data_IF_870203249189
#
_entry.id   IF_870203249189
#
_cell.length_a   1.000
_cell.length_b   1.000
_cell.length_c   1.000
_cell.angle_alpha   90.00
_cell.angle_beta   90.00
_cell.angle_gamma   90.00
#
_symmetry.space_group_name_H-M   'P 1'
#
loop_
_entity.id
_entity.type
_entity.pdbx_description
1 polymer ?
#
# COMPACT_ATOMS: atom_id res chain seq x y z
N UNK A 1 0.65 6.80 -2.35
CA UNK A 1 2.24 6.67 -1.55
C UNK A 1 1.92 6.51 -0.29
N UNK A 2 2.46 5.39 0.37
CA UNK A 2 1.65 5.25 2.00
C UNK A 2 2.76 4.39 2.50
N UNK A 3 3.94 4.31 1.63
CA UNK A 3 5.28 3.71 1.93
C UNK A 3 5.83 4.73 2.83
N UNK A 4 6.44 4.11 4.06
CA UNK A 4 7.73 4.91 5.00
C UNK A 4 8.98 5.35 3.64
N UNK A 5 8.63 4.63 2.93
CA UNK A 5 10.20 4.91 2.18
C UNK A 5 9.89 6.16 0.89
N UNK A 6 8.92 6.37 0.49
CA UNK A 6 8.24 7.86 0.16
C UNK A 6 8.06 8.75 0.96
N UNK A 7 8.34 8.98 2.24
CA UNK A 7 8.32 9.56 2.95
C UNK A 7 9.80 10.21 3.89
N UNK A 8 10.36 9.59 2.80
CA UNK A 8 12.06 10.25 3.76
C UNK A 8 12.39 11.56 3.58
N UNK A 9 12.68 12.39 4.76
CA UNK A 9 13.37 13.52 4.49
C UNK A 9 13.82 14.21 3.43
N UNK A 10 14.49 13.40 2.31
CA UNK A 10 15.22 14.23 1.78
C UNK A 10 14.61 14.29 0.00
N UNK A 11 13.34 13.54 0.18
CA UNK A 11 12.44 13.71 -0.94
C UNK A 11 10.99 14.85 -0.42
N UNK A 12 11.21 15.48 0.54
CA UNK A 12 9.86 16.61 0.77
C UNK A 12 10.82 17.70 2.39
N UNK A 13 11.61 18.37 1.22
CA UNK A 13 12.67 19.36 2.02
C UNK A 13 11.68 20.28 2.43
N UNK A 14 10.71 21.16 1.49
CA UNK A 14 10.27 22.29 2.27
C UNK A 14 8.50 21.26 2.72
N UNK A 15 8.53 20.13 3.55
CA UNK A 15 7.05 19.34 3.99
C UNK A 15 7.93 19.42 5.80
N UNK A 16 6.91 19.95 6.70
CA UNK A 16 6.99 19.98 7.94
C UNK A 16 7.06 18.21 8.56
N UNK A 17 7.77 18.43 9.02
CA UNK A 17 8.19 16.72 9.51
C UNK A 17 7.35 16.13 10.34
N UNK A 18 6.31 17.13 10.60
CA UNK A 18 4.63 16.38 11.68
C UNK A 18 3.84 16.02 10.49
N UNK A 19 3.47 16.73 9.43
CA UNK A 19 2.97 16.15 8.17
C UNK A 19 3.31 15.19 7.71
N UNK A 20 4.84 14.01 7.71
CA UNK A 20 4.86 13.45 7.06
C UNK A 20 4.72 12.14 8.16
N UNK A 21 4.75 12.14 9.45
CA UNK A 21 4.17 11.82 10.60
C UNK A 21 3.04 10.47 10.27
N UNK A 22 3.31 9.35 10.36
CA UNK A 22 1.50 8.49 9.92
C UNK A 22 1.33 8.66 10.75
N UNK A 23 1.56 9.03 12.30
CA UNK A 23 -0.62 9.17 13.38
C UNK A 23 -0.81 10.37 12.73
N UNK A 24 -0.17 10.87 12.25
CA UNK A 24 -0.96 12.61 11.62
C UNK A 24 -1.52 12.17 10.32
N UNK A 25 -1.16 11.59 9.50
CA UNK A 25 -1.38 11.15 7.74
C UNK A 25 -2.56 9.95 7.86
N UNK A 26 -2.29 8.64 8.82
CA UNK A 26 -3.03 7.74 8.78
C UNK A 26 -4.66 8.26 8.62
N UNK A 27 -5.06 9.11 9.66
CA UNK A 27 -6.52 9.45 8.93
C UNK A 27 -7.55 10.75 8.20
N UNK A 28 -6.13 11.07 8.08
CA UNK A 28 -6.24 12.19 6.69
C UNK A 28 -6.67 11.01 5.34
N UNK A 29 -5.60 10.05 5.19
CA UNK A 29 -5.81 8.73 4.20
C UNK A 29 -6.96 8.24 4.24
N UNK A 30 -7.03 7.91 5.54
CA UNK A 30 -8.52 6.87 5.58
C UNK A 30 -9.67 7.92 5.25
N UNK A 31 -9.63 9.32 5.83
CA UNK A 31 -10.65 10.29 5.46
C UNK A 31 -11.17 10.61 3.59
N UNK A 32 -10.11 10.91 3.92
CA UNK A 32 -10.15 10.94 1.92
C UNK A 32 -10.40 9.86 1.02
N UNK A 33 -10.03 8.35 1.48
CA UNK A 33 -10.68 7.23 1.08
C UNK A 33 -12.31 6.88 1.14
N UNK A 34 -12.44 7.12 1.81
CA UNK A 34 -13.93 7.04 2.64
C UNK A 34 -14.94 7.95 1.98
N UNK A 35 -14.13 9.08 1.69
CA UNK A 35 -14.57 10.47 1.37
C UNK A 35 -15.33 9.96 -0.47
N UNK A 36 -14.85 9.49 -0.98
CA UNK A 36 -14.92 8.80 -2.38
C UNK A 36 -16.25 8.01 -2.29
N UNK A 37 -16.51 7.07 -1.48
CA UNK A 37 -17.75 5.82 -0.90
C UNK A 37 -17.41 5.28 -2.59
N UNK A 38 -16.02 4.77 -2.91
CA UNK A 38 -16.07 3.72 -4.24
C UNK A 38 -16.48 2.33 -3.28
N UNK A 39 -16.81 1.74 -4.38
CA UNK A 39 -17.22 0.36 -4.09
C UNK A 39 -16.31 -0.67 -3.98
N UNK A 40 -14.91 -0.25 -5.09
CA UNK A 40 -13.89 -0.92 -4.97
C UNK A 40 -12.42 -0.11 -4.75
N UNK A 41 -11.56 -0.16 -3.89
CA UNK A 41 -10.71 0.48 -3.60
C UNK A 41 -8.98 -0.02 -3.94
N UNK A 42 -8.32 0.41 -4.73
CA UNK A 42 -7.06 0.03 -4.87
C UNK A 42 -6.22 0.78 -4.46
N UNK A 43 -5.29 0.59 -3.78
CA UNK A 43 -4.12 1.26 -2.84
C UNK A 43 -2.80 0.59 -3.42
N UNK A 44 -2.09 1.14 -3.34
CA UNK A 44 -0.36 0.60 -3.96
C UNK A 44 0.47 1.26 -2.91
N UNK A 45 1.56 0.82 -2.72
CA UNK A 45 2.57 1.28 -1.72
C UNK A 45 2.25 1.03 -0.05
N UNK A 46 1.39 0.09 0.35
CA UNK A 46 0.56 0.00 1.22
C UNK A 46 1.51 -0.67 2.02
N UNK A 47 2.14 -0.33 3.40
CA UNK A 47 2.97 -0.58 4.39
C UNK A 47 2.27 -0.68 5.86
N UNK A 48 0.98 0.11 5.55
CA UNK A 48 0.28 -0.56 6.79
C UNK A 48 -1.08 -0.78 6.49
N UNK A 49 -1.06 -1.75 5.87
CA UNK A 49 -2.23 -2.54 6.21
C UNK A 49 -3.37 -3.43 6.74
N UNK A 50 -2.87 -3.37 8.22
CA UNK A 50 -3.38 -3.80 9.41
C UNK A 50 -4.81 -2.99 9.87
N UNK A 51 -3.91 -1.45 9.61
CA UNK A 51 -4.84 -0.59 9.78
C UNK A 51 -5.82 0.39 8.97
N UNK A 52 -5.70 0.18 7.28
CA UNK A 52 -6.55 0.11 6.49
C UNK A 52 -7.71 -1.23 6.51
N UNK A 53 -6.98 -1.99 6.96
CA UNK A 53 -7.96 -3.54 6.65
C UNK A 53 -9.17 -3.21 8.21
N UNK A 54 -8.58 -2.68 9.31
CA UNK A 54 -9.46 -2.65 10.62
C UNK A 54 -10.45 -1.70 10.25
N UNK A 55 -9.65 -0.39 10.01
CA UNK A 55 -10.77 0.77 9.49
C UNK A 55 -11.93 0.89 8.55
N UNK A 56 -11.49 0.27 7.04
CA UNK A 56 -12.16 -0.50 6.20
C UNK A 56 -13.02 -1.49 6.71
N UNK A 57 -12.92 -2.55 7.03
CA UNK A 57 -14.01 -3.91 7.23
C UNK A 57 -15.00 -3.24 8.75
N UNK A 58 -14.44 -2.47 9.27
CA UNK A 58 -15.94 -1.28 10.82
C UNK A 58 -16.55 -0.39 9.23
N UNK A 59 -16.49 -0.34 8.01
CA UNK A 59 -17.46 0.33 7.17
C UNK A 59 -17.64 -0.59 5.93
N UNK A 60 -17.74 -1.71 6.31
CA UNK A 60 -18.47 -2.77 5.19
C UNK A 60 -17.44 -3.28 4.26
N UNK A 61 -15.96 -3.09 4.49
CA UNK A 61 -15.34 -3.29 2.97
C UNK A 61 -14.37 -4.66 3.71
N UNK A 62 -14.00 -5.51 2.86
CA UNK A 62 -13.54 -6.58 2.79
C UNK A 62 -12.25 -6.02 2.01
N UNK A 63 -11.05 -6.51 2.14
CA UNK A 63 -9.57 -6.47 1.87
C UNK A 63 -8.48 -7.33 1.80
N UNK A 64 -7.98 -7.74 0.24
CA UNK A 64 -6.86 -8.51 0.49
C UNK A 64 -5.29 -7.31 -0.02
N UNK A 65 -4.59 -8.51 0.50
CA UNK A 65 -3.27 -7.83 0.13
C UNK A 65 -2.45 -8.61 0.00
N UNK A 66 -1.70 -8.11 -0.89
CA UNK A 66 -0.24 -8.81 -1.70
C UNK A 66 1.08 -8.25 -1.46
N UNK A 67 1.80 -8.85 -0.86
CA UNK A 67 3.06 -8.39 -0.32
C UNK A 67 4.08 -8.16 -1.52
N UNK A 68 4.72 -6.70 -1.95
CA UNK A 68 5.92 -6.70 -2.85
C UNK A 68 7.32 -7.95 -2.12
N UNK A 69 7.67 -8.36 -2.79
CA UNK A 69 8.43 -9.19 -2.88
C UNK A 69 10.08 -8.07 -2.24
N UNK A 70 11.06 -9.18 -1.31
CA UNK A 70 11.77 -8.01 -0.90
C UNK A 70 11.51 -6.52 -0.92
N UNK A 71 10.64 -6.66 -0.51
CA UNK A 71 10.31 -5.15 -0.01
C UNK A 71 11.44 -4.47 1.25
N UNK A 72 11.65 -3.11 0.23
CA UNK A 72 12.99 -2.37 0.98
C UNK A 72 12.26 -1.74 2.69
N UNK A 73 11.14 -1.63 2.73
CA UNK A 73 10.54 -1.18 3.95
C UNK A 73 11.26 -2.39 4.85
N UNK A 74 10.97 -3.45 4.67
CA UNK A 74 11.78 -4.21 5.66
C UNK A 74 13.33 -4.33 6.57
N UNK A 75 13.54 -3.08 5.52
CA UNK A 75 15.72 -3.03 6.14
C UNK A 75 14.92 -1.60 6.97
N UNK A 76 14.12 -1.22 6.90
CA UNK A 76 13.82 -0.13 8.25
C UNK A 76 13.54 -0.18 9.10
N UNK A 77 14.00 0.60 10.04
CA UNK A 77 14.12 0.50 11.85
C UNK A 77 12.67 0.29 12.21
N UNK A 78 11.84 -0.14 13.09
CA UNK A 78 10.27 -0.33 13.24
C UNK A 78 9.62 0.05 12.33
N UNK A 79 9.34 -0.60 11.23
CA UNK A 79 8.80 -1.14 9.88
C UNK A 79 7.46 -1.64 10.63
N UNK A 80 6.24 -1.54 9.49
CA UNK A 80 4.90 -2.48 9.83
C UNK A 80 4.97 -3.18 8.92
N UNK A 81 6.04 -3.66 8.11
CA UNK A 81 6.36 -5.04 7.46
C UNK A 81 6.68 -4.29 6.16
N UNK A 82 6.21 -5.55 4.80
CA UNK A 82 6.82 -5.26 3.91
C UNK A 82 5.42 -3.86 3.11
N UNK A 83 5.59 -3.10 2.44
CA UNK A 83 4.97 -2.68 1.73
C UNK A 83 3.88 -3.41 0.30
N UNK A 84 2.97 -3.10 0.21
CA UNK A 84 2.32 -4.02 -1.04
C UNK A 84 1.32 -3.39 -1.74
N UNK A 85 0.49 -4.33 -2.68
CA UNK A 85 -0.84 -3.51 -2.82
C UNK A 85 -1.76 -4.13 -2.59
N UNK A 86 -2.79 -3.69 -2.40
CA UNK A 86 -3.90 -3.71 -1.79
C UNK A 86 -5.56 -3.75 -2.38
N UNK A 87 -6.24 -4.32 -2.35
CA UNK A 87 -7.65 -3.87 -3.04
C UNK A 87 -8.57 -4.62 -1.72
N UNK A 88 -9.38 -3.34 -1.24
CA UNK A 88 -10.86 -3.55 -0.47
C UNK A 88 -11.90 -3.75 -1.78
N UNK A 89 -13.24 -3.68 -1.42
CA UNK A 89 -14.32 -3.95 -1.88
C UNK A 89 -15.26 -3.91 -0.86
N UNK A 90 -16.83 -3.58 -1.07
CA UNK A 90 -17.77 -3.53 -0.54
C UNK A 90 -18.70 -4.75 -0.43
N UNK A 91 -18.52 -5.54 0.28
CA UNK A 91 -18.97 -7.04 1.07
C UNK A 91 -20.56 -6.82 0.61
N UNK A 92 -21.63 -5.84 0.87
CA UNK A 92 -22.94 -5.83 0.64
C UNK A 92 -23.14 -5.81 -1.16
N UNK A 93 -22.23 -5.44 -2.08
CA UNK A 93 -22.22 -5.65 -3.33
C UNK A 93 -21.19 -6.74 -3.92
N UNK A 94 -20.47 -6.78 -3.88
CA UNK A 94 -19.49 -8.00 -4.03
C UNK A 94 -18.78 -9.33 -3.10
N UNK A 95 -18.81 -10.31 -3.95
CA UNK A 95 -18.40 -11.95 -3.28
C UNK A 95 -17.15 -12.28 -3.62
N UNK A 96 -16.29 -12.45 -2.75
CA UNK A 96 -15.06 -12.52 -2.91
C UNK A 96 -15.45 -14.30 -3.46
N UNK A 97 -14.66 -14.51 -4.75
CA UNK A 97 -14.68 -15.67 -5.15
C UNK A 97 -13.09 -16.30 -5.52
N UNK A 98 -12.23 -15.68 -6.04
CA UNK A 98 -10.61 -16.26 -5.75
C UNK A 98 -9.90 -15.09 -5.98
N UNK A 99 -8.79 -15.45 -5.31
CA UNK A 99 -7.25 -14.30 -5.94
C UNK A 99 -6.12 -15.49 -6.64
N UNK A 100 -5.73 -14.23 -7.16
CA UNK A 100 -4.75 -15.04 -8.32
C UNK A 100 -3.57 -13.85 -8.15
N UNK A 101 -2.37 -13.49 -7.93
CA UNK A 101 -1.39 -12.96 -7.86
C UNK A 101 -0.15 -13.96 -8.40
N UNK A 102 -0.05 -12.24 -9.54
CA UNK A 102 1.33 -12.61 -10.16
C UNK A 102 2.68 -11.72 -9.62
N UNK A 103 3.63 -11.73 -10.06
CA UNK A 103 4.76 -10.48 -9.65
C UNK A 103 5.53 -10.79 -11.56
N UNK A 104 5.23 -9.25 -11.56
CA UNK A 104 5.64 -9.00 -13.01
C UNK A 104 7.12 -8.63 -12.82
N UNK A 105 8.11 -9.03 -13.42
CA UNK A 105 9.60 -9.06 -13.13
C UNK A 105 10.12 -8.66 -14.87
N UNK A 106 10.50 -7.63 -15.28
CA UNK A 106 11.02 -7.50 -15.79
C UNK A 106 12.37 -8.01 -16.04
N UNK A 107 12.71 -9.77 -16.39
CA UNK A 107 14.23 -9.96 -17.03
C UNK A 107 14.88 -9.22 -18.34
N UNK A 108 15.89 -8.93 -16.98
CA UNK A 108 16.84 -7.98 -18.41
C UNK A 108 17.83 -9.51 -18.76
N UNK A 109 17.03 -9.29 -20.09
CA UNK A 109 17.86 -10.50 -20.88
C UNK A 109 19.57 -9.68 -20.97
N UNK A 110 20.08 -10.33 -20.35
CA UNK A 110 21.68 -10.03 -20.96
C UNK A 110 21.68 -10.55 -22.21
N UNK A 111 21.71 -9.43 -23.20
CA UNK A 111 22.43 -9.55 -24.32
C UNK A 111 23.51 -10.25 -24.51
N UNK A 112 23.97 -11.81 -24.43
CA UNK A 112 25.35 -12.09 -24.66
C UNK A 112 25.38 -11.84 -25.89
N UNK A 113 26.12 -10.39 -25.61
CA UNK A 113 26.91 -9.60 -26.77
C UNK A 113 27.82 -11.12 -26.96
N UNK A 114 27.89 -11.24 -28.12
CA UNK A 114 28.73 -12.76 -28.57
C UNK A 114 29.35 -11.73 -30.05
N UNK A 115 30.52 -11.59 -29.06
CA UNK A 115 31.70 -10.64 -30.17
C UNK A 115 31.71 -11.48 -31.40
#
# INVERSE_FOLDING_TARGET
MFSALGTGNDNFVKCPAKALDWRTRRFRMLEEIVRHNADVICLQEVDHFRFFRKSLNALGYSGHFTPKPDSPCLYLPENAGPDGCAIFYKRDKFDFIQQNNRILEVWKVQSNQVC
#
